data_IF_905206761699
#
_entry.id   IF_905206761699
#
_cell.length_a   1.000
_cell.length_b   1.000
_cell.length_c   1.000
_cell.angle_alpha   90.00
_cell.angle_beta   90.00
_cell.angle_gamma   90.00
#
_symmetry.space_group_name_H-M   'P 1'
#
loop_
_entity.id
_entity.type
_entity.pdbx_description
1 polymer ?
#
# COMPACT_ATOMS: atom_id res chain seq x y z
N UNK A 1 19.47 -35.91 16.53
CA UNK A 1 19.99 -34.71 16.85
C UNK A 1 21.43 -33.96 16.21
N UNK A 2 20.49 -33.36 15.40
CA UNK A 2 21.36 -32.38 15.25
C UNK A 2 21.31 -30.89 15.12
N UNK A 3 21.06 -30.43 16.50
CA UNK A 3 20.80 -29.40 16.77
C UNK A 3 22.82 -28.56 16.86
N UNK A 4 22.29 -27.49 16.18
CA UNK A 4 23.47 -26.22 16.06
C UNK A 4 24.26 -26.65 14.54
N UNK A 5 23.93 -25.56 14.01
CA UNK A 5 24.51 -24.88 13.00
C UNK A 5 23.71 -23.88 12.57
N UNK A 6 23.92 -22.42 12.16
CA UNK A 6 23.14 -21.32 11.32
C UNK A 6 22.37 -20.64 11.78
N UNK A 7 22.60 -20.21 12.94
CA UNK A 7 21.91 -19.05 13.62
C UNK A 7 22.63 -17.99 13.77
N UNK A 8 23.63 -17.60 12.58
CA UNK A 8 24.43 -16.06 12.07
C UNK A 8 24.29 -16.16 10.64
N UNK A 9 23.61 -15.45 10.40
CA UNK A 9 23.49 -14.52 8.87
C UNK A 9 22.39 -13.78 8.79
N UNK A 10 22.08 -12.18 9.52
CA UNK A 10 21.14 -11.47 8.99
C UNK A 10 20.87 -10.51 9.99
N UNK A 11 21.55 -10.31 10.87
CA UNK A 11 21.61 -9.12 11.64
C UNK A 11 22.05 -8.05 10.64
N UNK A 12 21.56 -7.45 9.81
CA UNK A 12 21.89 -6.49 9.25
C UNK A 12 21.45 -5.53 9.83
N UNK A 13 21.48 -5.17 11.17
CA UNK A 13 21.46 -3.73 11.90
C UNK A 13 21.99 -2.71 10.66
N UNK A 14 21.79 -2.62 9.92
CA UNK A 14 21.59 -1.28 9.50
C UNK A 14 21.79 0.00 10.11
N UNK A 15 22.22 0.50 10.77
CA UNK A 15 22.26 2.15 11.62
C UNK A 15 21.36 2.09 10.69
N UNK A 16 19.90 2.28 10.79
CA UNK A 16 19.09 2.83 10.13
C UNK A 16 18.69 4.44 10.15
N UNK A 17 18.78 5.00 9.04
CA UNK A 17 18.00 6.19 8.86
C UNK A 17 16.71 5.89 9.01
N UNK A 18 16.27 6.62 10.60
CA UNK A 18 15.38 6.66 10.53
C UNK A 18 13.93 7.29 9.84
N UNK A 19 13.43 6.80 9.24
CA UNK A 19 12.42 7.06 8.20
C UNK A 19 11.19 7.71 8.99
N UNK A 20 10.80 9.03 8.95
CA UNK A 20 9.72 9.67 9.06
C UNK A 20 8.74 10.09 7.69
N UNK A 21 7.84 9.30 8.33
CA UNK A 21 6.59 9.97 7.38
C UNK A 21 6.40 11.01 6.96
N UNK A 22 6.72 11.22 5.70
CA UNK A 22 6.62 12.58 4.89
C UNK A 22 5.43 12.66 4.34
N UNK A 23 4.63 14.09 3.75
CA UNK A 23 3.41 14.09 3.09
C UNK A 23 3.84 13.49 2.09
N UNK A 24 4.58 13.35 1.34
CA UNK A 24 4.93 12.83 -0.11
C UNK A 24 4.96 11.12 -0.28
N UNK A 25 5.30 10.50 0.97
CA UNK A 25 4.83 9.35 1.03
C UNK A 25 3.67 8.62 1.75
N UNK A 26 2.91 9.97 2.65
CA UNK A 26 1.35 9.27 2.25
C UNK A 26 0.78 9.82 0.93
N UNK A 27 0.45 10.58 -0.11
CA UNK A 27 0.59 10.88 -1.29
C UNK A 27 0.91 9.46 -2.06
N UNK A 28 2.16 9.04 -1.89
CA UNK A 28 2.35 7.71 -2.86
C UNK A 28 1.95 6.80 -2.40
N UNK A 29 1.29 6.15 -1.37
CA UNK A 29 0.85 5.33 -0.36
C UNK A 29 -0.61 5.22 -1.10
N UNK A 30 -1.33 6.56 -1.17
CA UNK A 30 -2.95 6.83 -1.82
C UNK A 30 -2.63 6.56 -2.86
N UNK A 31 -1.81 7.06 -3.86
CA UNK A 31 -1.66 6.45 -5.29
C UNK A 31 -1.71 5.16 -5.30
N UNK A 32 -1.07 4.02 -4.86
CA UNK A 32 -0.56 3.01 -4.92
C UNK A 32 -1.86 2.63 -4.67
N UNK A 33 -2.48 2.40 -3.51
CA UNK A 33 -4.01 2.59 -3.48
C UNK A 33 -5.10 2.32 -3.88
N UNK A 34 -5.19 3.57 -4.70
CA UNK A 34 -6.18 3.92 -6.00
C UNK A 34 -5.53 3.16 -7.45
N UNK A 35 -4.22 2.74 -7.22
CA UNK A 35 -4.07 1.54 -8.45
C UNK A 35 -4.64 0.75 -8.53
N UNK A 36 -4.17 -0.39 -7.18
CA UNK A 36 -4.28 -1.64 -7.14
C UNK A 36 -6.04 -1.48 -6.62
N UNK A 37 -6.64 -0.47 -6.20
CA UNK A 37 -8.50 -0.43 -6.81
C UNK A 37 -9.06 -0.74 -8.59
N UNK A 38 -7.94 0.10 -8.65
CA UNK A 38 -8.76 0.21 -10.07
C UNK A 38 -8.35 -0.76 -10.50
N UNK A 39 -6.98 -1.62 -10.14
CA UNK A 39 -6.72 -3.13 -11.33
C UNK A 39 -7.46 -4.28 -10.67
N UNK A 40 -8.26 -4.03 -9.49
CA UNK A 40 -9.46 -4.96 -9.04
C UNK A 40 -10.25 -4.84 -9.95
N UNK A 41 -10.77 -3.59 -9.76
CA UNK A 41 -12.44 -3.48 -10.27
C UNK A 41 -12.15 -3.50 -12.17
N UNK A 42 -10.96 -3.59 -12.30
CA UNK A 42 -11.32 -3.73 -13.79
C UNK A 42 -11.02 -5.62 -13.49
N UNK A 43 -10.17 -6.00 -13.16
CA UNK A 43 -10.02 -8.20 -12.88
C UNK A 43 -11.55 -8.62 -12.75
N UNK A 44 -12.36 -7.60 -11.43
CA UNK A 44 -13.59 -8.60 -11.30
C UNK A 44 -15.07 -7.75 -11.33
N UNK A 45 -14.88 -6.64 -12.00
CA UNK A 45 -15.84 -6.34 -13.06
C UNK A 45 -16.66 -6.94 -14.40
N UNK A 46 -18.14 -6.30 -14.47
CA UNK A 46 -18.48 -6.80 -15.16
C UNK A 46 -18.20 -6.66 -16.60
N UNK A 47 -17.52 -8.02 -17.49
CA UNK A 47 -17.45 -7.77 -18.76
C UNK A 47 -18.29 -7.98 -19.93
N UNK A 48 -19.91 -8.00 -19.44
CA UNK A 48 -20.72 -8.07 -20.50
C UNK A 48 -21.14 -6.83 -21.26
N UNK A 49 -22.07 -6.80 -22.33
CA UNK A 49 -22.15 -5.56 -23.07
C UNK A 49 -23.41 -4.76 -22.49
N UNK A 50 -23.75 -5.24 -21.12
CA UNK A 50 -24.45 -4.09 -20.30
C UNK A 50 -23.35 -3.21 -18.90
N UNK A 51 -22.45 -3.20 -19.31
CA UNK A 51 -21.53 -2.37 -18.47
C UNK A 51 -22.39 -1.20 -18.57
N UNK A 52 -23.29 -0.56 -17.83
CA UNK A 52 -24.00 0.72 -16.92
C UNK A 52 -22.58 1.87 -17.10
N UNK A 53 -22.15 2.70 -17.75
CA UNK A 53 -21.19 3.96 -17.04
C UNK A 53 -21.47 4.13 -16.54
N UNK A 54 -22.93 4.25 -15.46
CA UNK A 54 -22.95 5.05 -14.00
C UNK A 54 -22.03 3.75 -12.98
N UNK A 55 -21.75 2.59 -13.27
CA UNK A 55 -21.29 1.38 -12.44
C UNK A 55 -19.92 1.91 -12.30
N UNK A 56 -19.31 2.00 -13.43
CA UNK A 56 -17.97 2.64 -13.93
C UNK A 56 -17.13 3.67 -13.06
N UNK A 57 -18.25 4.60 -13.05
CA UNK A 57 -18.34 6.22 -12.64
C UNK A 57 -18.05 5.73 -11.21
N UNK A 58 -18.71 5.17 -10.50
CA UNK A 58 -18.97 4.83 -8.83
C UNK A 58 -17.57 3.84 -8.88
N UNK A 59 -17.19 3.01 -9.37
CA UNK A 59 -16.09 2.80 -9.08
C UNK A 59 -15.02 3.38 -9.08
N UNK A 60 -14.92 4.11 -10.09
CA UNK A 60 -14.01 5.34 -10.03
C UNK A 60 -13.62 6.19 -8.89
N UNK A 61 -14.59 6.74 -8.64
CA UNK A 61 -15.42 7.67 -7.59
C UNK A 61 -14.76 7.24 -5.69
N UNK A 62 -14.93 5.83 -5.87
CA UNK A 62 -14.47 5.01 -4.31
C UNK A 62 -12.68 4.75 -4.56
N UNK A 63 -12.06 4.45 -5.92
CA UNK A 63 -10.82 4.83 -5.70
C UNK A 63 -10.12 5.99 -5.53
N UNK A 64 -10.78 7.41 -5.94
CA UNK A 64 -10.27 8.37 -5.68
C UNK A 64 -10.98 9.01 -4.08
N UNK A 65 -11.98 8.31 -3.51
CA UNK A 65 -12.49 8.47 -1.79
C UNK A 65 -11.27 7.85 -1.55
N UNK A 66 -10.76 6.76 -1.20
CA UNK A 66 -10.15 5.91 -0.70
C UNK A 66 -8.31 6.58 -0.22
N UNK A 67 -8.10 6.88 -1.86
CA UNK A 67 -6.61 7.55 -1.77
C UNK A 67 -6.71 8.81 -0.81
N UNK A 68 -7.77 9.59 -1.44
CA UNK A 68 -7.87 10.81 -0.32
C UNK A 68 -7.89 10.75 1.29
N UNK A 69 -8.62 9.59 1.00
CA UNK A 69 -9.38 9.44 2.95
C UNK A 69 -7.96 8.92 3.50
N UNK A 70 -7.21 8.18 2.80
CA UNK A 70 -5.85 7.36 3.33
C UNK A 70 -4.45 8.90 3.39
N UNK A 71 -4.97 9.23 2.35
CA UNK A 71 -3.63 10.55 2.32
C UNK A 71 -4.04 11.77 3.10
N UNK A 72 -5.40 12.54 3.59
CA UNK A 72 -5.91 12.68 4.82
C UNK A 72 -5.36 12.26 6.31
N UNK A 73 -5.62 11.16 6.53
CA UNK A 73 -5.79 10.24 7.34
C UNK A 73 -3.91 10.12 7.93
N UNK A 74 -3.17 9.63 6.84
CA UNK A 74 -1.97 9.87 6.90
C UNK A 74 -1.15 10.90 7.43
N UNK A 75 -1.71 12.09 6.76
CA UNK A 75 -0.70 13.33 6.92
C UNK A 75 -1.28 13.78 8.53
N UNK A 76 -2.55 13.57 9.12
CA UNK A 76 -3.01 14.27 10.38
C UNK A 76 -2.16 13.38 11.30
N UNK A 77 -2.17 12.17 11.05
CA UNK A 77 -1.41 10.61 11.95
C UNK A 77 -0.52 10.43 12.02
N UNK A 78 0.28 10.03 11.06
CA UNK A 78 1.73 9.30 10.58
C UNK A 78 2.47 10.70 10.45
N UNK A 79 2.90 11.54 9.71
CA UNK A 79 3.56 12.62 9.05
C UNK A 79 4.53 13.22 10.57
N UNK A 80 5.51 12.89 10.45
CA UNK A 80 6.41 13.02 11.33
C UNK A 80 6.77 12.37 12.28
N UNK A 81 5.55 11.12 12.37
CA UNK A 81 6.09 9.96 12.68
C UNK A 81 7.23 8.82 12.04
N UNK A 82 8.26 7.82 13.54
CA UNK A 82 9.10 6.79 12.98
C UNK A 82 8.31 5.88 12.10
N UNK A 83 8.72 5.50 10.78
CA UNK A 83 7.90 4.26 9.83
C UNK A 83 9.07 3.59 9.56
N UNK A 84 8.41 2.21 9.29
CA UNK A 84 9.87 1.20 8.73
C UNK A 84 9.67 1.54 7.47
N UNK A 85 11.15 1.87 6.84
CA UNK A 85 11.33 2.39 5.41
C UNK A 85 11.13 1.35 4.34
N UNK A 86 11.21 -0.03 4.75
CA UNK A 86 10.75 -1.21 3.93
C UNK A 86 9.24 -1.54 3.37
N UNK A 87 8.45 -1.05 4.96
CA UNK A 87 6.77 -0.96 4.67
C UNK A 87 6.37 -0.04 3.63
N UNK A 88 6.62 1.28 3.88
CA UNK A 88 5.76 2.44 3.05
C UNK A 88 6.36 2.01 1.85
N UNK A 89 8.01 1.89 1.34
CA UNK A 89 8.34 1.77 0.18
C UNK A 89 7.55 0.54 -0.69
N UNK A 90 7.27 -0.86 0.10
CA UNK A 90 6.28 -2.21 -0.05
C UNK A 90 5.28 -1.15 -0.39
N UNK A 91 4.10 -1.13 -0.09
CA UNK A 91 2.85 -0.01 0.22
C UNK A 91 2.80 0.62 -1.11
N UNK A 92 3.94 1.34 -1.07
CA UNK A 92 3.94 2.71 -2.08
C UNK A 92 4.55 2.06 -3.77
N UNK A 93 4.67 0.82 -3.89
CA UNK A 93 5.27 -0.22 -5.05
C UNK A 93 4.12 -0.78 -5.41
N UNK A 94 3.07 -1.43 -4.53
CA UNK A 94 2.12 -2.22 -4.36
C UNK A 94 1.16 -1.94 -5.64
N UNK A 95 0.77 -3.17 -6.53
CA UNK A 95 -0.34 -3.04 -7.85
C UNK A 95 -1.42 -3.52 -7.62
N UNK A 96 -1.63 -3.97 -6.74
CA UNK A 96 -2.89 -5.23 -6.58
C UNK A 96 -3.07 -5.06 -5.05
N UNK A 97 -4.38 -5.28 -4.60
CA UNK A 97 -4.87 -5.80 -3.09
C UNK A 97 -4.14 -6.41 -2.33
N UNK A 98 -3.82 -7.38 -2.89
CA UNK A 98 -3.18 -8.92 -2.46
C UNK A 98 -1.51 -8.28 -2.23
N UNK A 99 -0.78 -7.92 -3.02
CA UNK A 99 0.28 -6.87 -2.65
C UNK A 99 0.32 -6.13 -1.79
N UNK A 100 -0.75 -5.14 -1.58
CA UNK A 100 -1.28 -4.44 0.03
C UNK A 100 -1.27 -5.04 1.08
N UNK A 101 -2.07 -5.94 0.83
CA UNK A 101 -2.18 -7.12 2.04
C UNK A 101 -0.79 -7.49 2.85
N UNK A 102 -0.10 -7.84 1.72
CA UNK A 102 1.03 -8.36 2.15
C UNK A 102 2.37 -7.82 2.73
N UNK A 103 2.41 -6.30 2.44
CA UNK A 103 3.05 -5.42 2.85
C UNK A 103 2.68 -5.00 4.09
N UNK A 104 1.33 -4.68 4.65
CA UNK A 104 0.50 -4.85 5.85
C UNK A 104 0.53 -5.65 6.94
N UNK A 105 0.79 -6.99 6.60
CA UNK A 105 0.92 -7.78 7.47
C UNK A 105 1.66 -7.18 8.74
N UNK A 106 1.40 -7.84 10.06
CA UNK A 106 2.04 -7.39 11.08
C UNK A 106 3.18 -8.51 10.81
#
# INVERSE_FOLDING_TARGET
MVVALLVVAGALLGAGCKKTMSEDDCRRVGEAMRAAWAAEAKRVGPTGPQVSGKASVVLASEGERLSSEWTSDCKRELAGSEVDPGEIDCLARAKTLEELRRCSAP
#
